data_IF_382762835275
#
_entry.id   IF_382762835275
#
_cell.length_a   1.000
_cell.length_b   1.000
_cell.length_c   1.000
_cell.angle_alpha   90.00
_cell.angle_beta   90.00
_cell.angle_gamma   90.00
#
_symmetry.space_group_name_H-M   'P 1'
#
loop_
_entity.id
_entity.type
_entity.pdbx_description
1 polymer ?
#
# COMPACT_ATOMS: atom_id res chain seq x y z
N UNK A 1 -8.78 16.12 -14.49
CA UNK A 1 -8.15 15.22 -14.07
C UNK A 1 -8.94 13.64 -13.86
N UNK A 2 -8.29 12.45 -14.51
CA UNK A 2 -9.29 11.00 -14.70
C UNK A 2 -8.93 10.46 -13.38
N UNK A 3 -9.51 9.81 -12.14
CA UNK A 3 -9.04 9.04 -11.38
C UNK A 3 -9.25 7.25 -12.35
N UNK A 4 -7.67 6.94 -12.53
CA UNK A 4 -7.72 5.65 -12.70
C UNK A 4 -7.03 4.60 -11.99
N UNK A 5 -7.04 4.58 -10.91
CA UNK A 5 -7.05 3.74 -9.52
C UNK A 5 -7.72 3.75 -8.56
N UNK A 6 -8.05 3.02 -7.47
CA UNK A 6 -8.44 2.80 -6.17
C UNK A 6 -8.20 2.23 -5.58
N UNK A 7 -8.26 1.93 -4.32
CA UNK A 7 -7.49 1.14 -3.13
C UNK A 7 -8.70 0.56 -2.82
N UNK A 8 -8.55 -0.95 -2.45
CA UNK A 8 -9.58 -2.03 -1.47
C UNK A 8 -9.14 -2.33 -0.07
N UNK A 9 -10.12 -1.54 0.61
CA UNK A 9 -9.56 -2.15 1.85
C UNK A 9 -10.85 -3.16 2.46
N UNK A 10 -10.76 -4.22 2.91
CA UNK A 10 -12.28 -5.29 3.36
C UNK A 10 -11.42 -5.46 4.74
N UNK A 11 -10.32 -4.96 5.11
CA UNK A 11 -10.41 -5.54 6.69
C UNK A 11 -10.17 -4.02 7.82
N UNK A 12 -9.94 -3.12 7.23
CA UNK A 12 -10.19 -2.03 8.30
C UNK A 12 -11.94 -1.66 8.75
N UNK A 13 -11.82 -1.59 10.12
CA UNK A 13 -12.69 -1.86 10.58
C UNK A 13 -14.03 -0.58 10.54
N UNK A 14 -13.75 0.51 9.36
CA UNK A 14 -14.47 1.84 9.37
C UNK A 14 -15.13 1.11 7.97
N UNK A 15 -14.91 0.37 7.37
CA UNK A 15 -15.26 0.24 5.84
C UNK A 15 -16.59 -0.56 5.55
N UNK A 16 -17.65 0.13 5.03
CA UNK A 16 -18.88 -0.30 5.26
C UNK A 16 -19.19 -1.24 4.56
N UNK A 17 -18.54 -2.29 3.51
CA UNK A 17 -18.65 -3.11 2.87
C UNK A 17 -18.08 -5.01 2.91
N UNK A 18 -17.69 -4.50 4.36
CA UNK A 18 -17.10 -5.69 5.01
C UNK A 18 -17.53 -7.11 5.08
N UNK A 19 -19.12 -7.27 4.24
CA UNK A 19 -19.88 -8.58 4.12
C UNK A 19 -20.23 -8.54 2.47
N UNK A 20 -19.19 -8.05 2.12
CA UNK A 20 -20.17 -8.34 0.40
C UNK A 20 -19.85 -9.89 -0.12
N UNK A 21 -20.27 -10.52 -0.76
CA UNK A 21 -20.10 -11.46 -1.63
C UNK A 21 -19.69 -11.18 -2.90
N UNK A 22 -19.29 -12.29 -3.74
CA UNK A 22 -18.78 -12.64 -4.89
C UNK A 22 -19.59 -11.31 -5.62
N UNK A 23 -20.82 -11.56 -5.92
CA UNK A 23 -21.84 -10.99 -6.74
C UNK A 23 -21.72 -9.47 -6.66
N UNK A 24 -21.68 -8.77 -5.27
CA UNK A 24 -21.52 -7.29 -5.06
C UNK A 24 -20.33 -6.76 -5.54
N UNK A 25 -18.88 -7.67 -5.32
CA UNK A 25 -17.82 -7.03 -6.01
C UNK A 25 -18.02 -7.44 -7.42
N UNK A 26 -18.38 -8.56 -7.70
CA UNK A 26 -18.70 -8.01 -9.27
C UNK A 26 -19.35 -6.96 -9.70
N UNK A 27 -20.74 -6.74 -9.33
CA UNK A 27 -21.22 -5.27 -9.67
C UNK A 27 -19.89 -3.99 -9.18
N UNK A 28 -19.51 -3.81 -8.22
CA UNK A 28 -17.97 -2.64 -7.96
C UNK A 28 -16.88 -3.02 -9.21
N UNK A 29 -16.60 -3.94 -9.42
CA UNK A 29 -15.61 -3.82 -10.63
C UNK A 29 -16.27 -3.60 -11.83
N UNK A 30 -17.52 -3.51 -12.42
CA UNK A 30 -18.52 -3.06 -12.92
C UNK A 30 -18.64 -1.90 -13.03
N UNK A 31 -18.62 -1.15 -12.36
CA UNK A 31 -18.68 -0.25 -12.02
C UNK A 31 -17.71 0.88 -11.71
N UNK A 32 -16.63 0.47 -10.93
CA UNK A 32 -14.89 0.81 -11.45
C UNK A 32 -14.69 1.36 -13.30
N UNK A 33 -14.39 -0.05 -13.60
CA UNK A 33 -14.35 -0.29 -14.90
C UNK A 33 -15.31 0.73 -16.40
N UNK A 34 -16.81 0.96 -15.47
CA UNK A 34 -17.59 1.76 -16.26
C UNK A 34 -17.08 3.28 -16.66
N UNK A 35 -16.30 3.72 -15.28
CA UNK A 35 -15.86 5.18 -14.85
C UNK A 35 -14.31 5.53 -15.32
N UNK A 36 -14.05 3.87 -15.86
CA UNK A 36 -12.62 4.35 -16.17
C UNK A 36 -11.33 4.42 -15.45
N UNK A 37 -11.17 3.46 -14.41
CA UNK A 37 -10.83 3.19 -13.47
C UNK A 37 -9.99 1.39 -13.64
N UNK A 38 -8.66 1.44 -14.27
CA UNK A 38 -8.16 -0.04 -14.82
C UNK A 38 -6.96 -0.18 -14.13
N UNK A 39 -7.07 0.12 -12.87
CA UNK A 39 -5.83 -0.27 -11.22
C UNK A 39 -6.37 -0.54 -10.38
N UNK A 40 -6.40 -1.48 -9.19
CA UNK A 40 -7.24 -2.17 -8.25
C UNK A 40 -6.05 -2.30 -7.20
N UNK A 41 -5.99 -1.11 -5.86
CA UNK A 41 -4.52 -1.80 -5.05
C UNK A 41 -5.75 -2.39 -3.84
N UNK A 42 -5.01 -3.81 -3.67
CA UNK A 42 -5.26 -3.73 -2.05
C UNK A 42 -4.60 -3.37 -1.02
N UNK A 43 -5.45 -2.69 -0.45
CA UNK A 43 -4.65 -1.86 0.98
C UNK A 43 -3.02 -3.21 2.07
N UNK A 44 -4.16 -3.94 2.64
CA UNK A 44 -3.50 -4.99 2.74
C UNK A 44 -3.95 -6.39 2.84
N UNK A 45 -3.23 -7.65 2.64
CA UNK A 45 -3.75 -8.52 2.57
C UNK A 45 -3.59 -9.36 3.97
N UNK A 46 -3.74 -8.29 5.08
CA UNK A 46 -3.79 -8.61 6.59
C UNK A 46 -3.46 -7.72 7.43
N UNK A 47 -4.50 -7.78 8.24
CA UNK A 47 -4.41 -6.83 9.61
C UNK A 47 -4.07 -7.47 10.87
N UNK A 48 -3.31 -7.56 11.72
CA UNK A 48 -3.31 -8.53 13.28
C UNK A 48 -3.66 -9.66 12.85
N UNK A 49 -4.79 -10.37 13.42
CA UNK A 49 -5.05 -11.44 13.06
C UNK A 49 -6.49 -11.71 11.57
N UNK A 50 -6.58 -10.56 11.09
CA UNK A 50 -7.65 -10.73 10.19
C UNK A 50 -6.79 -10.86 8.88
N UNK A 51 -7.42 -11.65 7.70
CA UNK A 51 -6.58 -11.55 6.31
C UNK A 51 -7.67 -11.80 5.22
N UNK A 52 -7.30 -11.87 4.24
CA UNK A 52 -8.06 -11.70 3.00
C UNK A 52 -7.84 -12.71 2.16
N UNK A 53 -7.53 -13.78 2.35
CA UNK A 53 -7.02 -14.75 1.57
C UNK A 53 -6.26 -15.91 2.43
N UNK A 54 -6.44 -17.31 3.03
CA UNK A 54 -5.96 -18.46 3.33
C UNK A 54 -4.18 -18.64 3.42
N UNK A 55 -3.57 -17.55 4.41
CA UNK A 55 -2.05 -17.55 4.27
C UNK A 55 -2.08 -19.19 5.62
N UNK A 56 -1.14 -19.64 5.18
CA UNK A 56 -0.41 -21.09 5.72
C UNK A 56 0.59 -20.56 6.53
N UNK A 57 1.19 -19.31 6.30
CA UNK A 57 2.04 -18.22 6.81
C UNK A 57 1.68 -17.82 7.79
N UNK A 58 0.59 -16.64 7.86
CA UNK A 58 -0.25 -16.23 8.90
C UNK A 58 -0.98 -17.18 9.85
N UNK A 59 -1.25 -17.80 9.33
CA UNK A 59 -2.05 -19.21 10.77
C UNK A 59 -0.87 -19.20 11.82
N UNK A 60 0.11 -20.18 11.05
CA UNK A 60 1.15 -20.64 11.55
C UNK A 60 1.90 -19.44 12.43
N UNK A 61 2.36 -18.34 12.14
CA UNK A 61 3.02 -17.54 12.11
C UNK A 61 2.59 -16.27 13.23
N UNK A 62 0.59 -16.07 13.64
CA UNK A 62 0.21 -15.01 13.43
C UNK A 62 -0.58 -15.66 14.58
N UNK A 63 -1.62 -16.89 14.49
CA UNK A 63 -2.36 -17.23 14.92
C UNK A 63 -3.87 -16.21 14.09
N UNK A 64 -3.66 -15.78 12.53
CA UNK A 64 -4.75 -15.17 12.03
C UNK A 64 -5.56 -16.40 11.73
N UNK A 65 -6.95 -15.63 11.78
CA UNK A 65 -8.41 -16.01 11.77
C UNK A 65 -8.60 -16.67 9.77
N UNK A 66 -8.74 -17.57 9.86
CA UNK A 66 -8.93 -18.41 8.06
C UNK A 66 -10.06 -17.75 7.56
N UNK A 67 -10.12 -16.82 6.48
CA UNK A 67 -11.77 -16.22 6.07
C UNK A 67 -12.45 -17.06 5.75
N UNK A 68 -13.29 -16.91 5.28
CA UNK A 68 -14.54 -17.57 4.24
C UNK A 68 -14.23 -17.69 3.13
N UNK A 69 -13.75 -16.38 2.54
CA UNK A 69 -13.58 -16.43 1.22
C UNK A 69 -12.16 -15.64 0.71
N UNK A 70 -11.36 -16.78 -0.31
CA UNK A 70 -9.92 -16.38 -0.79
C UNK A 70 -10.82 -14.83 -1.51
N UNK A 71 -10.53 -13.97 -0.87
CA UNK A 71 -10.85 -12.18 -1.72
C UNK A 71 -9.54 -11.89 -2.71
N UNK A 72 -8.12 -12.42 -2.39
CA UNK A 72 -7.31 -12.17 -3.58
C UNK A 72 -7.48 -12.70 -4.57
N UNK A 73 -7.60 -14.19 -4.64
CA UNK A 73 -8.43 -14.74 -5.71
C UNK A 73 -9.79 -14.40 -6.39
N UNK A 74 -10.64 -13.88 -5.64
CA UNK A 74 -11.45 -13.30 -6.58
C UNK A 74 -11.40 -11.70 -6.97
N UNK A 75 -10.68 -10.97 -6.50
CA UNK A 75 -10.25 -10.10 -6.92
C UNK A 75 -9.55 -10.28 -8.12
N UNK A 76 -8.68 -10.73 -8.23
CA UNK A 76 -7.81 -11.25 -9.14
C UNK A 76 -8.34 -11.83 -10.66
N UNK A 77 -9.65 -12.85 -10.28
CA UNK A 77 -10.88 -12.90 -11.16
C UNK A 77 -11.56 -12.09 -11.62
N UNK A 78 -11.82 -11.07 -11.02
CA UNK A 78 -12.58 -10.19 -11.15
C UNK A 78 -12.02 -8.91 -11.75
N UNK A 79 -10.37 -8.43 -11.56
CA UNK A 79 -9.77 -7.95 -12.65
C UNK A 79 -9.26 -8.38 -14.05
N UNK A 80 -8.88 -9.77 -14.05
CA UNK A 80 -8.82 -10.30 -15.21
C UNK A 80 -10.31 -10.41 -16.00
N UNK A 81 -11.42 -10.39 -15.65
CA UNK A 81 -12.49 -10.32 -15.96
C UNK A 81 -12.86 -8.81 -16.66
N UNK A 82 -12.72 -7.55 -15.82
CA UNK A 82 -12.80 -6.29 -16.37
C UNK A 82 -11.33 -5.87 -16.79
N UNK A 83 -10.46 -6.72 -17.36
CA UNK A 83 -9.29 -5.85 -18.34
C UNK A 83 -8.53 -4.77 -17.17
N UNK A 84 -8.61 -5.29 -15.50
CA UNK A 84 -7.92 -4.19 -14.77
C UNK A 84 -6.35 -4.64 -14.39
N UNK A 85 -5.80 -3.90 -13.95
CA UNK A 85 -4.43 -4.34 -12.93
C UNK A 85 -4.96 -4.21 -11.91
N UNK A 86 -4.14 -5.06 -11.03
CA UNK A 86 -4.25 -5.41 -9.60
C UNK A 86 -2.49 -5.84 -8.96
N UNK A 87 -2.36 -4.78 -8.19
CA UNK A 87 -1.75 -4.67 -7.28
C UNK A 87 -1.77 -5.24 -5.41
N UNK A 88 -0.87 -5.87 -4.86
CA UNK A 88 -0.93 -6.67 -4.16
C UNK A 88 -0.70 -6.07 -2.81
N UNK A 89 -0.97 -5.69 -1.44
CA UNK A 89 -0.75 -5.44 -0.57
C UNK A 89 -0.21 -5.77 0.44
N UNK A 90 0.88 -5.76 0.81
CA UNK A 90 1.74 -6.50 2.18
C UNK A 90 0.62 -6.69 3.28
N UNK A 91 1.62 -7.95 4.28
CA UNK A 91 0.56 -7.52 5.79
C UNK A 91 0.84 -6.64 6.41
N UNK A 92 0.26 -6.19 7.37
CA UNK A 92 0.38 -5.58 8.62
C UNK A 92 0.27 -6.13 9.72
N UNK A 93 1.56 -6.34 10.34
CA UNK A 93 1.53 -7.06 11.77
C UNK A 93 0.69 -6.60 13.16
N UNK A 94 0.86 -4.86 12.87
CA UNK A 94 0.00 -4.16 13.94
C UNK A 94 1.02 -4.18 15.06
N UNK A 95 1.63 -4.84 14.92
CA UNK A 95 2.37 -4.92 16.38
C UNK A 95 4.20 -4.51 16.13
N UNK A 96 4.71 -5.44 15.17
CA UNK A 96 6.39 -5.12 14.99
C UNK A 96 6.92 -4.54 14.54
N UNK A 97 6.56 -3.37 13.02
CA UNK A 97 6.81 -2.07 12.71
C UNK A 97 6.45 -0.90 13.35
N UNK A 98 5.30 -0.91 13.98
CA UNK A 98 4.66 0.15 15.10
C UNK A 98 5.36 0.11 16.17
N UNK A 99 6.34 -0.60 16.41
CA UNK A 99 7.31 -0.85 17.86
C UNK A 99 8.43 -0.75 16.93
N UNK A 100 8.47 -0.63 16.49
CA UNK A 100 10.14 -0.47 15.90
C UNK A 100 10.93 -1.49 15.71
N UNK A 101 10.31 -3.00 15.42
CA UNK A 101 10.85 -4.21 14.97
C UNK A 101 10.50 -4.18 13.88
N UNK A 102 11.18 -4.03 13.20
CA UNK A 102 11.06 -3.59 11.78
C UNK A 102 11.56 -4.90 10.70
N UNK A 103 12.74 -5.65 11.40
CA UNK A 103 13.25 -6.96 10.66
C UNK A 103 12.31 -7.80 11.23
N UNK A 104 11.73 -8.17 12.38
CA UNK A 104 10.39 -8.68 11.78
C UNK A 104 9.51 -8.98 11.31
N UNK A 105 9.10 -7.55 11.07
CA UNK A 105 7.95 -7.04 10.15
C UNK A 105 8.89 -7.77 8.25
N UNK A 106 9.42 -7.21 8.07
CA UNK A 106 10.78 -7.78 6.64
C UNK A 106 10.31 -9.15 6.53
N UNK A 107 10.53 -9.66 7.48
CA UNK A 107 10.60 -11.17 7.71
C UNK A 107 9.71 -12.06 7.28
N UNK A 108 8.49 -11.49 8.15
CA UNK A 108 7.19 -12.18 8.14
C UNK A 108 6.81 -11.94 6.73
N UNK A 109 6.54 -10.42 6.58
CA UNK A 109 6.61 -10.42 4.96
C UNK A 109 6.89 -10.68 3.51
N UNK A 110 8.37 -10.91 3.92
CA UNK A 110 9.03 -12.04 2.58
C UNK A 110 8.34 -13.00 2.71
N UNK A 111 7.75 -14.20 4.08
CA UNK A 111 7.59 -15.87 3.70
C UNK A 111 6.44 -15.48 3.01
N UNK A 112 5.09 -13.85 3.38
CA UNK A 112 3.92 -14.10 2.90
C UNK A 112 3.90 -14.03 1.67
N UNK A 113 4.76 -12.91 1.14
CA UNK A 113 5.44 -12.62 -0.77
C UNK A 113 5.49 -13.45 -0.95
N UNK A 114 6.27 -14.72 -0.51
CA UNK A 114 6.46 -15.91 -1.43
C UNK A 114 5.31 -16.62 -1.68
N UNK A 115 4.78 -17.21 -0.47
CA UNK A 115 3.11 -17.70 -0.56
C UNK A 115 2.62 -17.47 -2.07
N UNK A 116 2.20 -16.09 -1.75
CA UNK A 116 1.34 -15.26 -2.67
C UNK A 116 1.98 -15.19 -3.90
N UNK A 117 3.32 -15.43 -4.01
CA UNK A 117 3.77 -15.90 -5.56
C UNK A 117 3.84 -16.71 -6.19
N UNK A 118 3.63 -18.02 -5.39
CA UNK A 118 3.32 -18.95 -5.61
C UNK A 118 2.07 -19.36 -5.79
N UNK A 119 1.11 -19.05 -5.30
CA UNK A 119 -0.49 -19.08 -5.59
C UNK A 119 -1.05 -18.31 -6.06
N UNK A 120 -0.35 -16.62 -6.84
CA UNK A 120 -0.95 -16.00 -7.42
C UNK A 120 0.17 -14.99 -8.25
N UNK A 121 1.23 -15.12 -8.45
CA UNK A 121 1.94 -14.89 -9.80
C UNK A 121 2.12 -15.18 -11.21
N UNK A 122 1.41 -16.01 -11.18
CA UNK A 122 0.46 -16.48 -12.48
C UNK A 122 -0.55 -16.15 -13.30
N UNK A 123 -1.28 -15.16 -12.28
CA UNK A 123 -2.53 -14.60 -12.52
C UNK A 123 -2.11 -12.87 -13.41
N UNK A 124 -2.97 -13.09 -14.48
CA UNK A 124 -2.27 -11.95 -15.22
C UNK A 124 -3.02 -10.62 -15.56
N UNK A 125 -4.05 -10.50 -13.86
CA UNK A 125 -4.06 -9.54 -13.51
C UNK A 125 -2.84 -8.67 -12.87
N UNK A 126 -2.03 -9.90 -11.84
CA UNK A 126 -1.31 -9.62 -11.00
C UNK A 126 -0.48 -8.64 -11.48
N UNK A 127 -0.14 -7.43 -10.82
CA UNK A 127 1.45 -6.58 -12.02
C UNK A 127 1.57 -5.50 -11.57
N UNK A 128 1.62 -5.94 -9.52
CA UNK A 128 2.45 -4.78 -8.95
C UNK A 128 2.30 -5.39 -7.46
N UNK A 129 2.86 -4.47 -6.46
CA UNK A 129 3.08 -4.78 -4.92
C UNK A 129 3.09 -3.31 -4.19
N UNK A 130 2.13 -3.92 -3.37
CA UNK A 130 2.08 -2.10 -2.61
C UNK A 130 2.58 -3.01 -1.41
N UNK A 131 3.44 -1.89 -0.49
CA UNK A 131 4.22 -1.58 0.56
C UNK A 131 3.45 -0.86 1.63
N UNK A 132 2.44 -1.80 2.53
CA UNK A 132 1.60 -1.04 3.12
C UNK A 132 1.99 -0.57 4.11
N UNK A 133 3.31 -0.01 5.05
CA UNK A 133 3.41 0.66 6.08
C UNK A 133 3.45 1.94 5.65
N UNK A 134 2.54 2.79 5.86
CA UNK A 134 2.33 4.07 6.24
C UNK A 134 3.09 5.03 6.70
N UNK A 135 3.57 6.08 6.31
CA UNK A 135 4.32 6.74 7.03
C UNK A 135 4.22 8.30 6.37
N UNK A 136 3.83 9.33 6.99
CA UNK A 136 4.06 10.92 6.88
C UNK A 136 4.93 11.40 6.57
N UNK A 137 6.27 11.04 7.44
CA UNK A 137 7.76 11.47 7.61
C UNK A 137 8.89 10.50 7.65
N UNK A 138 10.20 10.73 7.75
CA UNK A 138 10.99 9.49 8.18
C UNK A 138 11.07 9.47 9.21
N UNK A 139 10.93 7.77 9.50
CA UNK A 139 10.99 7.37 11.31
C UNK A 139 12.46 6.43 11.05
N UNK A 140 12.42 5.71 12.20
CA UNK A 140 13.66 5.22 11.98
C UNK A 140 13.41 3.53 11.76
N UNK A 141 14.02 2.72 10.78
CA UNK A 141 14.14 1.78 9.89
C UNK A 141 12.68 2.04 8.94
N UNK A 142 12.13 2.72 8.10
CA UNK A 142 11.66 2.95 7.25
C UNK A 142 11.82 2.67 5.42
N UNK A 143 13.06 3.34 5.64
CA UNK A 143 14.10 3.01 4.87
C UNK A 143 14.79 1.74 4.23
N UNK A 144 14.90 1.25 5.39
CA UNK A 144 15.28 -0.56 5.29
C UNK A 144 13.98 -1.41 5.09
N UNK A 145 13.09 -0.97 5.43
CA UNK A 145 11.52 -1.68 5.58
C UNK A 145 11.52 -1.85 3.43
N UNK A 146 11.53 -0.68 3.23
CA UNK A 146 10.99 -0.37 2.13
C UNK A 146 11.79 -0.91 1.12
N UNK A 147 13.25 -0.38 1.18
CA UNK A 147 14.19 -1.07 0.21
C UNK A 147 14.33 -2.66 0.37
N UNK A 148 14.50 -2.88 1.52
CA UNK A 148 14.33 -4.65 1.93
C UNK A 148 12.98 -5.28 0.58
N UNK A 149 11.75 -4.66 1.18
CA UNK A 149 10.76 -5.31 0.82
C UNK A 149 10.24 -4.87 -0.55
N UNK A 150 10.81 -3.49 -1.22
CA UNK A 150 10.77 -3.74 -2.94
C UNK A 150 11.84 -4.33 -3.32
N UNK A 151 12.89 -4.26 -3.42
CA UNK A 151 13.99 -5.29 -3.77
C UNK A 151 13.61 -6.50 -3.67
N UNK A 152 13.14 -7.34 -2.76
CA UNK A 152 12.38 -8.40 -2.69
C UNK A 152 11.15 -9.17 -3.47
N UNK A 153 10.23 -8.08 -3.40
CA UNK A 153 9.43 -8.24 -4.11
C UNK A 153 9.68 -8.05 -5.68
N UNK A 154 10.39 -7.20 -6.34
CA UNK A 154 11.07 -7.66 -7.28
C UNK A 154 11.79 -8.14 -7.84
N UNK A 155 12.74 -8.91 -6.90
CA UNK A 155 13.58 -9.84 -7.33
C UNK A 155 13.14 -11.40 -7.68
N UNK A 156 12.04 -11.64 -6.85
CA UNK A 156 10.44 -12.82 -6.72
C UNK A 156 9.69 -12.30 -7.90
N UNK A 157 9.54 -11.46 -8.32
CA UNK A 157 8.47 -11.22 -9.43
C UNK A 157 8.83 -11.03 -10.95
N UNK A 158 10.37 -11.27 -10.55
CA UNK A 158 10.60 -10.70 -12.02
C UNK A 158 10.43 -9.70 -12.74
N UNK A 159 10.95 -8.03 -11.84
CA UNK A 159 10.37 -6.79 -12.07
C UNK A 159 9.41 -6.29 -11.96
N UNK A 160 8.46 -6.82 -11.19
CA UNK A 160 7.22 -6.14 -11.27
C UNK A 160 7.30 -4.83 -10.53
N UNK A 161 6.38 -3.44 -10.71
CA UNK A 161 6.20 -2.59 -10.31
C UNK A 161 6.27 -2.89 -8.68
N UNK A 162 6.77 -1.77 -7.68
CA UNK A 162 6.36 -1.50 -6.08
C UNK A 162 6.20 -0.52 -5.78
N UNK A 163 5.36 -0.24 -5.17
CA UNK A 163 4.47 0.79 -4.46
C UNK A 163 4.33 1.12 -2.78
N UNK A 164 4.73 2.75 -2.59
CA UNK A 164 3.88 3.26 -1.74
C UNK A 164 3.05 4.15 -1.16
N UNK A 165 2.56 4.22 -0.41
CA UNK A 165 1.14 5.80 -0.13
C UNK A 165 1.49 5.95 0.95
N UNK A 166 2.24 7.08 0.85
CA UNK A 166 2.49 7.96 2.43
C UNK A 166 1.70 8.99 2.33
N UNK A 167 1.38 9.53 3.60
CA UNK A 167 0.69 10.24 4.02
C UNK A 167 1.49 11.91 3.67
N UNK A 168 0.73 13.01 3.36
CA UNK A 168 1.23 14.40 3.45
C UNK A 168 0.51 14.75 4.78
N UNK A 169 2.03 15.34 5.53
CA UNK A 169 1.33 15.75 6.88
C UNK A 169 1.25 17.34 7.00
N UNK A 170 -0.08 17.78 6.36
CA UNK A 170 -0.32 19.46 6.64
C UNK A 170 -0.56 19.85 7.88
N UNK A 171 -1.45 20.63 7.85
CA UNK A 171 -2.33 21.44 8.66
C UNK A 171 -3.01 20.80 9.56
N UNK A 172 -4.11 19.92 9.00
CA UNK A 172 -5.25 19.32 9.26
C UNK A 172 -4.75 18.43 10.19
N UNK A 173 -3.39 17.69 10.08
CA UNK A 173 -3.19 17.03 10.95
C UNK A 173 -3.86 15.86 11.66
N UNK A 174 -4.54 14.92 10.92
CA UNK A 174 -5.89 13.91 11.58
C UNK A 174 -4.95 13.28 12.13
N UNK A 175 -5.47 12.36 13.48
CA UNK A 175 -4.98 11.28 13.96
C UNK A 175 -5.18 10.09 13.43
N UNK A 176 -3.58 9.30 12.69
CA UNK A 176 -4.16 8.11 12.24
C UNK A 176 -3.93 7.11 13.30
N UNK A 177 -4.73 6.31 13.54
CA UNK A 177 -4.78 5.17 14.18
C UNK A 177 -3.46 4.34 14.14
N UNK A 178 -3.07 4.24 15.34
CA UNK A 178 -1.36 3.14 15.56
C UNK A 178 -0.37 3.68 14.61
N UNK A 179 -0.45 4.90 14.25
CA UNK A 179 1.01 5.48 13.63
C UNK A 179 2.05 5.51 14.75
N UNK A 180 2.59 4.91 14.55
CA UNK A 180 4.38 5.60 15.16
C UNK A 180 4.88 7.03 15.07
N UNK A 181 4.47 7.09 13.67
CA UNK A 181 4.90 8.92 13.75
C UNK A 181 4.54 9.56 14.71
N UNK A 182 4.92 10.78 15.10
CA UNK A 182 4.58 11.82 16.06
C UNK A 182 3.93 12.60 15.86
N UNK A 183 2.47 11.96 16.86
CA UNK A 183 0.93 12.57 16.04
C UNK A 183 1.01 14.56 16.62
N UNK A 184 0.11 15.05 16.04
CA UNK A 184 -0.52 16.83 15.83
C UNK A 184 1.07 17.22 15.39
N UNK A 185 1.90 16.76 14.84
CA UNK A 185 2.49 17.55 14.15
C UNK A 185 2.81 18.01 13.08
N UNK A 186 2.30 19.29 12.62
CA UNK A 186 2.12 19.42 11.23
C UNK A 186 3.89 19.61 10.46
N UNK A 187 3.75 19.18 9.25
CA UNK A 187 5.61 19.30 9.38
C UNK A 187 5.54 19.97 7.80
N UNK A 188 6.06 21.21 8.40
CA UNK A 188 6.54 22.42 7.23
C UNK A 188 7.28 21.88 5.90
N UNK A 189 6.93 22.88 4.71
CA UNK A 189 7.18 22.28 3.63
C UNK A 189 8.54 21.99 3.39
N UNK A 190 9.56 22.74 3.84
CA UNK A 190 11.54 22.91 4.26
C UNK A 190 11.69 21.29 4.77
N UNK A 191 11.18 20.97 5.80
CA UNK A 191 11.14 19.32 6.53
C UNK A 191 10.60 17.99 5.75
N UNK A 192 9.35 18.53 5.12
CA UNK A 192 8.82 17.46 4.21
C UNK A 192 9.84 17.16 2.96
N UNK A 193 10.27 18.44 2.24
CA UNK A 193 10.94 17.91 1.31
C UNK A 193 12.15 17.43 1.30
N UNK A 194 12.98 17.59 3.04
CA UNK A 194 14.58 17.37 3.60
C UNK A 194 14.09 15.58 3.74
N UNK A 195 13.31 15.38 4.27
CA UNK A 195 12.71 14.08 4.69
C UNK A 195 12.25 13.14 3.96
N UNK A 196 11.40 13.39 3.10
CA UNK A 196 11.16 12.78 1.78
C UNK A 196 12.42 12.53 0.75
N UNK A 197 13.02 13.74 0.55
CA UNK A 197 14.79 13.67 -0.48
C UNK A 197 15.22 12.20 0.37
N UNK A 198 15.66 12.39 1.20
CA UNK A 198 16.32 11.50 1.95
C UNK A 198 15.65 9.37 1.70
N UNK A 199 14.40 9.92 1.90
CA UNK A 199 13.67 8.06 1.77
C UNK A 199 13.55 7.94 0.49
N UNK A 200 13.43 8.69 -0.50
CA UNK A 200 13.27 8.69 -1.93
C UNK A 200 14.06 8.13 -2.41
N UNK A 201 15.59 8.86 -1.97
CA UNK A 201 17.08 8.47 -2.77
C UNK A 201 17.39 6.93 -1.75
N UNK A 202 16.95 6.86 -0.27
CA UNK A 202 17.64 5.28 -0.17
C UNK A 202 16.16 4.16 -1.29
N UNK A 203 15.62 4.43 -1.29
CA UNK A 203 14.39 3.14 -1.83
C UNK A 203 14.46 3.41 -3.33
N UNK A 204 15.10 4.05 -3.87
CA UNK A 204 15.04 4.30 -5.77
C UNK A 204 15.79 2.95 -6.27
N UNK A 205 15.65 2.57 -5.82
CA UNK A 205 16.81 1.51 -6.91
C UNK A 205 15.01 0.31 -6.77
N UNK A 206 14.18 0.24 -5.22
CA UNK A 206 13.24 -0.64 -4.95
C UNK A 206 11.61 -0.72 -4.97
N UNK A 207 11.45 0.88 -5.13
CA UNK A 207 9.85 1.10 -5.05
C UNK A 207 9.97 2.29 -6.39
N UNK A 208 9.15 2.33 -7.10
CA UNK A 208 8.49 2.42 -8.50
C UNK A 208 7.34 3.55 -8.75
N UNK A 209 6.57 3.41 -7.40
CA UNK A 209 5.30 4.54 -7.43
C UNK A 209 5.61 4.93 -6.30
N UNK A 210 5.26 6.61 -5.65
CA UNK A 210 4.51 6.77 -5.07
C UNK A 210 3.77 7.82 -5.14
N UNK A 211 2.58 7.55 -4.24
CA UNK A 211 1.40 8.03 -4.19
C UNK A 211 0.63 8.57 -2.81
N UNK A 212 1.50 9.94 -2.96
CA UNK A 212 0.94 10.54 -1.82
C UNK A 212 -0.51 10.56 -1.38
N UNK A 213 -0.59 10.79 -0.01
CA UNK A 213 -2.14 10.44 0.42
C UNK A 213 -2.41 12.05 0.71
N UNK A 214 -3.30 13.20 0.23
CA UNK A 214 -3.43 14.53 0.64
C UNK A 214 -4.40 14.93 1.87
N UNK A 215 -5.15 13.66 2.03
CA UNK A 215 -6.53 13.80 3.42
C UNK A 215 -6.05 14.40 5.17
N UNK A 216 -4.59 14.62 4.91
CA UNK A 216 -3.82 15.87 6.02
C UNK A 216 -3.76 16.78 5.58
N UNK A 217 -4.03 17.36 4.40
CA UNK A 217 -3.47 18.65 3.87
C UNK A 217 -4.78 19.17 3.81
N UNK A 218 -4.48 20.90 3.99
CA UNK A 218 -5.97 21.72 3.37
C UNK A 218 -5.32 21.84 2.60
N UNK A 219 -6.66 22.53 1.74
CA UNK A 219 -6.87 22.95 0.09
C UNK A 219 -5.55 23.72 -0.28
N UNK A 220 -5.26 24.68 0.92
CA UNK A 220 -4.21 26.11 0.32
C UNK A 220 -3.27 25.65 0.72
N UNK A 221 -2.53 24.89 0.86
CA UNK A 221 -1.19 24.10 1.24
C UNK A 221 -1.03 22.91 0.29
N UNK A 222 -1.68 22.49 -0.35
CA UNK A 222 -1.77 21.03 -1.09
C UNK A 222 -1.25 21.12 -2.33
N UNK A 223 -1.28 22.43 -3.15
CA UNK A 223 -0.09 22.55 -3.94
C UNK A 223 1.17 22.80 -3.94
N UNK A 224 1.46 23.33 -2.74
CA UNK A 224 2.90 23.02 -2.48
C UNK A 224 3.78 21.53 -2.36
N UNK A 225 3.08 20.96 -1.32
CA UNK A 225 3.02 19.67 -1.10
C UNK A 225 3.30 19.27 -2.38
N UNK A 226 2.18 19.00 -3.45
CA UNK A 226 2.18 18.01 -4.92
C UNK A 226 3.24 18.20 -5.22
N UNK A 227 4.04 19.86 -6.09
CA UNK A 227 4.68 20.20 -6.39
C UNK A 227 6.29 19.60 -5.67
N UNK A 228 6.22 19.34 -4.61
CA UNK A 228 7.48 19.02 -3.85
C UNK A 228 7.22 17.61 -4.15
N UNK A 229 6.97 16.65 -4.07
CA UNK A 229 6.38 15.08 -3.74
C UNK A 229 6.96 15.22 -5.45
N UNK A 230 5.90 15.55 -6.62
CA UNK A 230 6.44 15.37 -7.83
C UNK A 230 8.05 15.50 -8.45
N UNK A 231 8.52 16.91 -7.98
CA UNK A 231 9.83 16.89 -8.16
C UNK A 231 10.79 16.06 -7.51
N UNK A 232 11.05 15.72 -6.33
CA UNK A 232 11.54 14.48 -5.55
C UNK A 232 11.18 13.25 -6.57
N UNK A 233 10.45 12.91 -6.62
CA UNK A 233 9.58 11.64 -7.50
C UNK A 233 10.77 11.62 -8.65
N UNK A 234 10.49 12.32 -9.49
CA UNK A 234 11.09 12.86 -10.67
C UNK A 234 12.73 12.92 -10.49
N UNK A 235 13.44 13.27 -9.24
CA UNK A 235 14.54 13.16 -8.82
C UNK A 235 15.13 11.81 -8.93
N UNK A 236 13.93 10.79 -8.55
CA UNK A 236 14.87 9.44 -8.08
C UNK A 236 14.20 8.69 -9.55
N UNK A 237 13.49 9.10 -10.01
CA UNK A 237 13.08 8.25 -11.50
C UNK A 237 11.78 7.48 -11.14
N UNK A 238 11.01 8.29 -10.09
CA UNK A 238 9.59 7.79 -9.80
C UNK A 238 8.11 8.15 -10.35
N UNK A 239 7.78 7.26 -10.59
CA UNK A 239 6.09 7.76 -11.05
C UNK A 239 5.88 8.48 -9.83
N UNK A 240 5.35 9.31 -9.67
CA UNK A 240 4.55 9.94 -8.73
C UNK A 240 3.01 10.02 -8.80
N UNK A 241 2.17 9.36 -8.37
CA UNK A 241 0.63 9.82 -8.17
C UNK A 241 0.09 10.57 -7.04
N UNK A 242 -0.97 10.91 -7.37
CA UNK A 242 -1.89 11.47 -6.28
C UNK A 242 -3.01 10.43 -5.70
N UNK A 243 -2.61 10.05 -4.46
CA UNK A 243 -3.86 9.20 -3.49
C UNK A 243 -5.15 10.30 -2.85
N UNK A 244 -5.87 10.61 -3.02
CA UNK A 244 -7.00 11.96 -2.56
C UNK A 244 -8.49 10.62 -2.31
#
# INVERSE_FOLDING_TARGET
MKITGTFLDEISHDIPHQNWGAKDWDKDFAAMKAIGIDTVILIRCGHKRFMTYPSEVLVKRENCYVPPVDLVDLYLTLAEKYDMKFFFGTYDSGKYWSNGKFDEEIDLNKAVCEEVWQRYGHRKAFKGWYLNQEVSRKVHGIIDLYASMGKFCKDLSGNLPTMISPYIDGVKNVYAFDNVVAKNENVGLERHEREWDEILCGIQNSVNIVAFQDGHCEYSELADFLRINRMLAKRYNMECWTNC
#
